data_IF_727735219541
#
_entry.id   IF_727735219541
#
_cell.length_a   1.000
_cell.length_b   1.000
_cell.length_c   1.000
_cell.angle_alpha   90.00
_cell.angle_beta   90.00
_cell.angle_gamma   90.00
#
_symmetry.space_group_name_H-M   'P 1'
#
loop_
_entity.id
_entity.type
_entity.pdbx_description
1 polymer ?
#
# COMPACT_ATOMS: atom_id res chain seq x y z
N UNK A 1 -7.25 9.79 -4.08
CA UNK A 1 -6.01 8.36 -3.56
C UNK A 1 -4.61 9.39 -3.41
N UNK A 2 -3.99 9.15 -2.15
CA UNK A 2 -2.32 9.06 -2.46
C UNK A 2 -1.38 9.49 -3.62
N UNK A 3 -1.04 9.91 -3.07
CA UNK A 3 0.50 10.17 -4.25
C UNK A 3 1.52 9.07 -3.98
N UNK A 4 2.33 9.10 -4.91
CA UNK A 4 3.84 8.18 -4.30
C UNK A 4 4.08 8.40 -3.68
N UNK A 5 4.54 9.83 -3.20
CA UNK A 5 5.30 10.94 -2.33
C UNK A 5 4.93 10.58 -1.13
N UNK A 6 3.60 10.43 -0.61
CA UNK A 6 2.81 10.12 0.51
C UNK A 6 2.79 8.48 0.73
N UNK A 7 3.04 7.69 -0.35
CA UNK A 7 2.84 6.64 0.06
C UNK A 7 4.54 6.28 0.30
N UNK A 8 5.34 6.89 0.10
CA UNK A 8 6.81 6.93 -0.17
C UNK A 8 7.37 7.16 1.48
N UNK A 9 6.84 8.50 1.78
CA UNK A 9 6.88 8.96 3.30
C UNK A 9 6.17 7.88 4.17
N UNK A 10 5.10 7.20 4.39
CA UNK A 10 4.53 6.67 5.30
C UNK A 10 5.61 5.27 5.18
N UNK A 11 5.54 4.74 4.03
CA UNK A 11 6.73 3.56 3.95
C UNK A 11 8.21 3.74 4.92
N UNK A 12 8.36 5.01 4.93
CA UNK A 12 9.72 5.08 5.45
C UNK A 12 10.00 5.54 7.06
N UNK A 13 8.55 5.59 6.94
CA UNK A 13 8.09 6.09 8.55
C UNK A 13 7.56 4.55 9.12
N UNK A 14 7.53 3.52 8.57
CA UNK A 14 7.33 1.89 9.23
C UNK A 14 8.60 1.30 8.90
N UNK A 15 9.33 1.54 7.61
CA UNK A 15 10.71 1.50 7.80
C UNK A 15 11.49 1.46 8.53
N UNK A 16 11.26 3.11 9.14
CA UNK A 16 12.35 3.36 10.39
C UNK A 16 12.14 2.65 11.72
N UNK A 17 11.06 2.59 12.22
CA UNK A 17 10.25 1.29 13.30
C UNK A 17 11.01 -0.26 12.81
N UNK A 18 10.31 -0.28 11.98
CA UNK A 18 10.27 -2.25 11.19
C UNK A 18 11.85 -2.84 11.61
N UNK A 19 12.78 -1.99 10.36
CA UNK A 19 13.84 -2.35 9.72
C UNK A 19 14.53 -3.04 11.29
N UNK A 20 14.53 -2.26 12.13
CA UNK A 20 15.89 -2.35 13.60
C UNK A 20 16.89 -2.38 12.93
N UNK A 21 18.37 -4.04 13.10
CA UNK A 21 19.20 -3.95 12.92
C UNK A 21 19.44 -3.92 11.33
N UNK A 22 18.74 -4.13 10.46
CA UNK A 22 18.90 -3.78 8.96
C UNK A 22 18.56 -2.39 8.57
N UNK A 23 18.39 -1.53 9.30
CA UNK A 23 17.94 -0.13 8.91
C UNK A 23 19.43 0.75 8.58
N UNK A 24 19.38 0.47 7.65
CA UNK A 24 20.68 1.46 6.16
C UNK A 24 20.09 1.82 5.16
N UNK A 25 20.84 2.75 4.29
CA UNK A 25 20.62 3.84 3.41
C UNK A 25 19.92 2.32 2.08
N UNK A 26 20.79 1.45 2.11
CA UNK A 26 20.32 0.27 0.82
C UNK A 26 18.64 -0.28 1.26
N UNK A 27 18.77 -0.80 2.47
CA UNK A 27 17.45 -1.40 3.02
C UNK A 27 16.46 -0.55 2.71
N UNK A 28 16.26 0.42 3.50
CA UNK A 28 15.26 1.76 3.13
C UNK A 28 15.15 2.56 1.75
N UNK A 29 15.94 1.86 0.69
CA UNK A 29 15.92 2.75 -0.47
C UNK A 29 15.15 1.29 -1.18
N UNK A 30 15.71 -0.17 -0.72
CA UNK A 30 14.65 -0.89 -1.08
C UNK A 30 13.67 -1.25 -1.13
N UNK A 31 12.80 -0.81 0.59
CA UNK A 31 11.82 -0.60 0.80
C UNK A 31 11.00 0.32 0.18
N UNK A 32 11.15 1.21 -0.52
CA UNK A 32 10.79 2.83 -1.15
C UNK A 32 10.44 2.49 -2.06
N UNK A 33 11.57 1.60 -2.97
CA UNK A 33 11.41 1.05 -4.41
C UNK A 33 10.13 0.20 -4.77
N UNK A 34 10.19 -0.73 -3.40
CA UNK A 34 9.02 -1.83 -3.45
C UNK A 34 7.74 -0.89 -2.83
N UNK A 35 8.34 -0.11 -2.50
CA UNK A 35 6.44 0.66 -2.13
C UNK A 35 5.88 1.57 -3.23
N UNK A 36 7.07 2.30 -4.23
CA UNK A 36 6.51 2.99 -5.32
C UNK A 36 6.36 2.11 -6.35
N UNK A 37 6.53 0.25 -6.51
CA UNK A 37 6.14 -0.32 -7.36
C UNK A 37 5.19 -1.02 -7.86
N UNK A 38 4.00 0.15 -7.05
CA UNK A 38 2.37 -0.02 -7.72
C UNK A 38 1.98 0.61 -8.18
N UNK A 39 2.75 1.88 -8.40
CA UNK A 39 2.28 3.20 -8.88
C UNK A 39 2.41 3.08 -10.52
N UNK A 40 3.12 1.86 -10.93
CA UNK A 40 3.31 1.81 -12.35
C UNK A 40 2.32 1.07 -13.19
N UNK A 41 1.26 0.60 -12.15
CA UNK A 41 0.12 0.88 -12.61
C UNK A 41 -0.41 1.87 -13.79
N UNK A 42 -0.38 2.90 -12.89
CA UNK A 42 -0.96 4.56 -13.94
C UNK A 42 0.07 4.36 -15.33
N UNK A 43 0.58 3.30 -15.92
CA UNK A 43 1.55 3.52 -16.66
C UNK A 43 1.01 2.23 -17.82
N UNK A 44 0.43 0.64 -16.86
CA UNK A 44 0.26 -0.63 -17.51
C UNK A 44 -1.58 0.24 -18.17
N UNK A 45 -2.08 1.08 -17.43
CA UNK A 45 -3.24 1.25 -17.94
C UNK A 45 -3.39 1.97 -19.08
N UNK A 46 -1.73 2.15 -19.98
CA UNK A 46 -1.83 2.49 -21.31
C UNK A 46 -2.04 1.65 -22.29
N UNK A 47 -1.81 0.28 -21.68
CA UNK A 47 -2.11 -0.84 -22.87
C UNK A 47 -2.87 -1.97 -22.19
N UNK A 48 -3.96 -1.63 -21.65
CA UNK A 48 -4.77 -2.45 -20.59
C UNK A 48 -5.71 -1.74 -20.23
N UNK A 49 -7.30 -2.00 -19.85
CA UNK A 49 -8.06 -1.60 -18.83
C UNK A 49 -8.15 -1.84 -17.94
N UNK A 50 -7.33 -3.32 -17.18
CA UNK A 50 -7.06 -3.37 -16.17
C UNK A 50 -5.86 -2.52 -14.88
N UNK A 51 -5.15 -1.49 -16.07
CA UNK A 51 -4.08 -1.22 -15.69
C UNK A 51 -4.28 0.22 -14.61
N UNK A 52 -5.56 0.09 -14.44
CA UNK A 52 -5.73 1.08 -12.85
C UNK A 52 -5.86 0.80 -11.75
N UNK A 53 -5.13 0.43 -10.70
CA UNK A 53 -5.01 0.41 -9.76
C UNK A 53 -5.47 -1.46 -8.97
N UNK A 54 -5.06 -2.27 -10.21
CA UNK A 54 -5.54 -3.69 -10.15
C UNK A 54 -4.54 -4.64 -10.69
N UNK A 55 -3.37 -4.17 -11.20
CA UNK A 55 -2.50 -5.36 -12.13
C UNK A 55 -1.12 -5.07 -10.84
N UNK A 56 -1.02 -4.40 -10.38
CA UNK A 56 0.15 -4.10 -9.42
C UNK A 56 -0.32 -4.14 -7.98
N UNK A 57 -1.45 -2.93 -7.57
CA UNK A 57 -1.86 -2.98 -6.62
C UNK A 57 -2.79 -4.05 -6.04
N UNK A 58 -2.07 -5.05 -6.16
CA UNK A 58 -2.95 -6.62 -5.15
C UNK A 58 -2.26 -6.91 -3.76
N UNK A 59 -2.60 -7.96 -3.35
CA UNK A 59 -2.29 -8.45 -1.84
C UNK A 59 -1.27 -9.63 -2.87
N UNK A 60 -1.65 -10.33 -3.76
CA UNK A 60 -0.73 -11.51 -4.04
C UNK A 60 0.54 -11.46 -4.33
N UNK A 61 1.16 -10.04 -4.49
CA UNK A 61 2.27 -9.97 -5.45
C UNK A 61 3.20 -9.56 -3.83
N UNK A 62 2.94 -9.46 -2.60
CA UNK A 62 3.36 -9.13 -0.86
C UNK A 62 3.38 -10.44 -0.63
N UNK A 63 2.13 -11.11 -0.69
CA UNK A 63 1.95 -12.52 -0.76
C UNK A 63 2.97 -13.43 -1.04
N UNK A 64 2.99 -13.51 -2.42
CA UNK A 64 3.70 -14.30 -3.19
C UNK A 64 5.48 -14.43 -2.81
N UNK A 65 5.96 -13.04 -2.58
CA UNK A 65 7.73 -13.33 -1.95
C UNK A 65 7.63 -13.69 -0.96
N UNK A 66 6.76 -13.06 0.28
CA UNK A 66 6.42 -13.64 1.43
C UNK A 66 6.25 -15.06 1.55
N UNK A 67 5.66 -15.85 1.25
CA UNK A 67 5.59 -17.21 1.08
C UNK A 67 6.97 -17.83 0.50
N UNK A 68 7.45 -17.65 -0.98
CA UNK A 68 8.52 -17.70 -1.30
C UNK A 68 9.99 -17.73 -0.10
N UNK A 69 9.83 -16.72 0.34
CA UNK A 69 10.84 -16.82 1.54
C UNK A 69 10.45 -17.43 2.47
N UNK A 70 9.38 -17.55 3.14
CA UNK A 70 8.82 -18.68 4.44
C UNK A 70 9.30 -19.89 3.92
N UNK A 71 9.12 -20.67 2.42
CA UNK A 71 10.08 -21.53 2.05
C UNK A 71 11.65 -21.74 2.19
N UNK A 72 11.70 -20.82 1.75
CA UNK A 72 13.05 -20.77 1.57
C UNK A 72 13.66 -20.57 2.77
N UNK A 73 13.46 -19.77 4.09
CA UNK A 73 13.91 -20.18 5.18
C UNK A 73 13.39 -21.38 6.32
N UNK A 74 12.23 -21.96 5.72
CA UNK A 74 11.94 -23.23 6.89
C UNK A 74 11.54 -24.50 6.10
N UNK A 75 11.53 -24.58 4.81
CA UNK A 75 11.52 -25.80 4.23
C UNK A 75 12.57 -26.14 3.69
N UNK A 76 13.62 -25.57 3.34
CA UNK A 76 14.80 -26.03 2.88
C UNK A 76 15.86 -26.04 3.76
N UNK A 77 16.44 -26.82 3.31
CA UNK A 77 17.83 -27.45 4.25
C UNK A 77 18.78 -26.31 4.24
N UNK A 78 18.76 -25.08 2.93
CA UNK A 78 19.68 -23.97 2.86
C UNK A 78 19.13 -23.25 2.23
N UNK A 79 19.03 -21.75 3.23
CA UNK A 79 17.97 -21.24 2.81
C UNK A 79 18.94 -20.06 1.72
N UNK A 80 18.09 -20.16 0.13
CA UNK A 80 19.20 -19.12 -0.65
C UNK A 80 19.35 -17.86 -0.16
N UNK A 81 18.55 -17.38 0.73
CA UNK A 81 18.50 -15.52 0.87
C UNK A 81 19.07 -15.43 2.43
N UNK A 82 19.31 -16.11 2.97
CA UNK A 82 20.21 -16.30 4.42
C UNK A 82 21.54 -16.61 4.06
N UNK A 83 22.00 -17.23 3.15
CA UNK A 83 23.28 -17.41 2.66
C UNK A 83 23.93 -16.50 1.91
N UNK A 84 22.57 -15.81 1.17
CA UNK A 84 23.35 -14.74 0.11
C UNK A 84 23.05 -13.46 0.61
N UNK A 85 22.32 -13.07 2.04
CA UNK A 85 21.93 -11.62 2.15
C UNK A 85 21.54 -12.14 3.69
N UNK A 86 22.06 -13.17 4.52
CA UNK A 86 22.44 -13.28 5.56
C UNK A 86 20.97 -12.91 6.40
N UNK A 87 20.53 -12.22 7.96
CA UNK A 87 19.39 -11.82 8.53
C UNK A 87 19.15 -10.83 7.99
N UNK A 88 19.48 -9.64 7.83
CA UNK A 88 19.80 -8.58 6.71
C UNK A 88 18.29 -8.59 6.09
N UNK A 89 18.40 -9.74 4.45
CA UNK A 89 17.79 -9.79 3.65
C UNK A 89 16.33 -10.37 3.77
N UNK A 90 16.69 -11.35 4.96
CA UNK A 90 15.09 -11.72 5.56
C UNK A 90 14.32 -10.41 6.06
N UNK A 91 14.79 -9.77 7.26
CA UNK A 91 14.20 -8.35 7.35
C UNK A 91 14.17 -7.64 6.87
N UNK A 92 14.56 -7.37 5.27
CA UNK A 92 13.97 -5.93 4.43
C UNK A 92 13.15 -6.76 3.54
N UNK A 93 13.28 -8.30 3.09
CA UNK A 93 11.87 -8.62 2.57
C UNK A 93 10.79 -8.65 3.33
N UNK A 94 11.14 -8.90 4.52
CA UNK A 94 9.63 -8.70 5.57
C UNK A 94 9.10 -7.71 5.52
N UNK A 95 9.90 -6.63 6.16
CA UNK A 95 9.59 -5.19 6.16
C UNK A 95 8.78 -4.40 5.27
N UNK A 96 9.27 -4.77 3.61
CA UNK A 96 8.97 -4.56 2.23
C UNK A 96 7.68 -5.27 2.03
N UNK A 97 6.85 -6.08 2.31
CA UNK A 97 5.80 -6.77 2.65
C UNK A 97 5.30 -5.91 3.52
N UNK A 98 5.31 -5.70 4.35
CA UNK A 98 4.00 -4.95 4.96
C UNK A 98 4.11 -3.59 4.92
N UNK A 99 5.63 -2.96 4.51
CA UNK A 99 5.32 -1.66 3.68
C UNK A 99 4.58 -1.63 2.25
N UNK A 100 4.69 -2.54 1.87
CA UNK A 100 3.54 -2.69 0.58
C UNK A 100 1.60 -2.83 1.12
N UNK A 101 1.82 -3.63 1.84
CA UNK A 101 0.34 -3.89 2.32
C UNK A 101 -0.22 -3.00 3.34
N UNK A 102 0.55 -1.96 3.95
CA UNK A 102 -0.20 -0.63 4.40
C UNK A 102 0.15 0.19 4.08
N UNK A 103 1.17 0.60 2.97
CA UNK A 103 1.32 1.74 2.14
C UNK A 103 0.96 1.80 0.98
N UNK A 104 0.89 0.87 0.44
CA UNK A 104 0.41 0.75 -1.46
C UNK A 104 -1.10 0.13 -1.23
N UNK A 105 -1.30 -0.46 -0.37
CA UNK A 105 -3.01 -1.39 -0.41
C UNK A 105 -3.89 -0.45 0.47
N UNK A 106 -3.40 -0.39 1.81
CA UNK A 106 -4.07 -0.39 2.92
C UNK A 106 -4.05 1.23 2.59
N UNK A 107 -3.83 2.52 2.80
CA UNK A 107 -3.92 3.92 2.75
C UNK A 107 -4.75 4.06 0.82
N UNK A 108 -4.77 3.15 -0.16
CA UNK A 108 -5.58 3.22 -1.02
C UNK A 108 -6.90 3.11 -0.84
N UNK A 109 -7.28 2.34 -0.40
CA UNK A 109 -8.43 1.41 -0.07
C UNK A 109 -9.58 2.57 0.63
N UNK A 110 -8.73 3.18 1.76
CA UNK A 110 -9.13 3.96 2.60
C UNK A 110 -9.26 5.34 2.23
N UNK A 111 -8.66 6.07 0.93
CA UNK A 111 -8.71 7.03 0.26
C UNK A 111 -9.10 7.23 -0.62
N UNK A 112 -9.56 6.10 -1.42
CA UNK A 112 -10.24 5.81 -2.79
C UNK A 112 -10.54 3.99 -3.06
N UNK A 113 -10.69 3.91 -4.66
CA UNK A 113 -11.12 2.42 -4.27
C UNK A 113 -9.62 1.58 -5.63
N UNK A 114 -9.72 0.59 -4.68
CA UNK A 114 -8.63 -0.35 -5.19
C UNK A 114 -9.35 -1.98 -5.14
N UNK A 115 -8.14 -2.58 -5.74
CA UNK A 115 -9.02 -4.32 -6.35
C UNK A 115 -7.80 -4.89 -5.72
N UNK A 116 -7.89 -5.12 -4.92
CA UNK A 116 -6.68 -5.49 -3.94
C UNK A 116 -6.44 -7.16 -4.53
N UNK A 117 -7.60 -7.86 -4.72
CA UNK A 117 -7.61 -9.19 -5.12
C UNK A 117 -7.91 -9.64 -6.30
N UNK A 118 -7.59 -8.82 -7.57
CA UNK A 118 -6.93 -9.02 -8.90
C UNK A 118 -5.72 -10.08 -8.73
N UNK A 119 -5.62 -11.26 -9.98
CA UNK A 119 -6.49 -11.27 -10.83
C UNK A 119 -7.45 -12.45 -10.44
N UNK A 120 -7.58 -13.21 -8.84
CA UNK A 120 -8.25 -13.92 -8.73
C UNK A 120 -9.56 -13.86 -8.76
N UNK A 121 -10.19 -12.82 -8.22
CA UNK A 121 -11.22 -11.51 -8.38
C UNK A 121 -11.46 -10.22 -8.95
N UNK A 122 -11.85 -9.88 -9.13
CA UNK A 122 -12.20 -8.96 -9.96
C UNK A 122 -12.92 -7.81 -9.59
N UNK A 123 -12.82 -7.02 -8.36
CA UNK A 123 -13.71 -6.53 -7.81
C UNK A 123 -12.50 -4.72 -6.77
N UNK A 124 -13.26 -3.66 -6.99
CA UNK A 124 -12.67 -2.56 -6.82
C UNK A 124 -13.65 -2.57 -5.46
N UNK A 125 -12.90 -2.14 -4.20
CA UNK A 125 -12.99 -1.81 -3.15
C UNK A 125 -12.93 -0.60 -1.89
N UNK A 126 -13.69 0.02 -1.29
CA UNK A 126 -13.31 1.44 -0.60
C UNK A 126 -13.65 0.86 0.80
N UNK A 127 -12.88 1.39 2.10
CA UNK A 127 -13.36 1.03 3.67
C UNK A 127 -13.60 2.83 4.18
N UNK A 128 -14.90 2.77 3.98
CA UNK A 128 -15.18 4.09 4.77
C UNK A 128 -16.05 3.76 6.03
N UNK A 129 -15.43 4.23 7.04
CA UNK A 129 -15.93 3.72 8.42
C UNK A 129 -15.50 4.73 9.71
N UNK A 130 -16.08 4.53 10.57
CA UNK A 130 -15.60 5.50 11.97
C UNK A 130 -15.83 4.32 13.44
N UNK A 131 -15.24 5.02 13.98
CA UNK A 131 -15.57 4.49 15.43
C UNK A 131 -15.81 5.55 16.60
N UNK A 132 -16.62 6.05 16.81
CA UNK A 132 -17.15 7.08 17.85
C UNK A 132 -17.04 7.07 19.37
N UNK A 133 -16.92 7.47 19.91
CA UNK A 133 -17.20 7.12 21.37
C UNK A 133 -18.53 8.19 22.03
N UNK A 134 -19.70 7.71 22.32
CA UNK A 134 -21.11 8.65 22.09
C UNK A 134 -21.34 8.76 23.80
N UNK A 135 -21.62 9.72 24.32
CA UNK A 135 -22.45 9.87 25.75
C UNK A 135 -23.76 9.38 25.61
N UNK A 136 -24.53 9.54 24.52
CA UNK A 136 -26.06 8.90 24.46
C UNK A 136 -25.86 7.50 23.93
N UNK A 137 -25.07 7.71 22.50
CA UNK A 137 -25.42 6.23 22.12
C UNK A 137 -24.49 4.88 22.61
N UNK A 138 -23.40 5.54 23.18
CA UNK A 138 -22.40 4.41 23.75
C UNK A 138 -21.26 3.92 22.63
N UNK A 139 -20.96 3.12 22.31
CA UNK A 139 -19.75 2.90 21.16
C UNK A 139 -20.64 2.74 19.61
N UNK A 140 -19.99 3.48 18.84
CA UNK A 140 -20.60 3.45 17.29
C UNK A 140 -19.46 3.51 16.44
N UNK A 141 -19.48 2.03 15.92
CA UNK A 141 -18.70 1.90 14.67
C UNK A 141 -19.90 1.49 13.54
N UNK A 142 -18.92 1.71 12.53
CA UNK A 142 -19.20 1.02 10.85
C UNK A 142 -18.26 0.50 10.70
N UNK A 143 -16.81 0.04 10.80
CA UNK A 143 -16.02 -0.94 10.18
C UNK A 143 -16.65 -2.12 9.74
N UNK A 144 -17.70 -2.59 11.05
CA UNK A 144 -17.78 -4.03 11.19
C UNK A 144 -19.29 -3.80 11.16
N UNK A 145 -20.01 -4.64 9.94
CA UNK A 145 -21.51 -4.84 10.28
C UNK A 145 -21.84 -6.24 11.05
N UNK A 146 -21.90 -5.72 11.90
CA UNK A 146 -22.88 -6.76 13.04
C UNK A 146 -24.37 -7.32 12.48
N UNK A 147 -24.59 -7.62 11.88
CA UNK A 147 -25.78 -8.48 11.21
C UNK A 147 -26.25 -9.73 12.17
N UNK A 148 -27.08 -9.41 12.92
CA UNK A 148 -27.80 -10.99 13.54
C UNK A 148 -28.04 -11.45 11.81
N UNK A 149 -27.39 -12.41 11.42
CA UNK A 149 -28.17 -13.92 10.73
C UNK A 149 -26.89 -14.32 10.22
N UNK A 150 -25.67 -14.16 10.17
CA UNK A 150 -24.54 -14.26 9.22
C UNK A 150 -23.41 -14.57 9.96
N UNK A 151 -23.01 -14.34 11.16
CA UNK A 151 -21.78 -14.69 11.84
C UNK A 151 -20.54 -14.12 11.19
N UNK A 152 -20.65 -13.35 10.05
CA UNK A 152 -19.06 -12.72 9.63
C UNK A 152 -18.71 -11.76 10.79
N UNK A 153 -17.56 -12.08 11.35
CA UNK A 153 -17.21 -10.71 12.08
C UNK A 153 -16.08 -9.86 11.29
N UNK A 154 -16.27 -10.00 10.06
CA UNK A 154 -15.26 -8.89 9.55
C UNK A 154 -15.34 -8.34 8.47
N UNK A 155 -14.63 -6.58 8.38
CA UNK A 155 -15.20 -5.49 8.11
C UNK A 155 -14.93 -5.95 6.58
N UNK A 156 -16.60 -5.61 6.36
CA UNK A 156 -16.81 -5.13 4.84
C UNK A 156 -16.58 -4.21 4.04
N UNK A 157 -16.05 -4.31 3.36
CA UNK A 157 -15.24 -3.06 2.15
C UNK A 157 -16.75 -2.87 1.34
N UNK A 158 -17.29 -1.42 1.20
CA UNK A 158 -18.13 -1.18 0.12
C UNK A 158 -17.70 -2.11 -1.20
N UNK A 159 -18.45 -2.99 -2.06
CA UNK A 159 -17.87 -3.23 -3.27
C UNK A 159 -18.65 -1.83 -4.23
N UNK A 160 -17.55 -1.47 -4.94
CA UNK A 160 -17.59 -0.40 -5.99
C UNK A 160 -18.00 -0.84 -7.40
N UNK A 161 -17.48 -1.45 -8.04
CA UNK A 161 -17.43 -2.37 -9.44
C UNK A 161 -16.28 -3.11 -9.85
N UNK A 162 -16.50 -3.85 -11.08
CA UNK A 162 -15.19 -4.82 -11.59
C UNK A 162 -14.34 -3.49 -12.10
N UNK A 163 -12.79 -4.46 -12.96
CA UNK A 163 -12.15 -3.69 -13.71
C UNK A 163 -13.37 -2.81 -15.04
N UNK A 164 -14.23 -3.51 -15.68
CA UNK A 164 -14.68 -3.44 -16.81
C UNK A 164 -15.79 -1.55 -16.44
N UNK A 165 -16.08 -1.74 -15.20
CA UNK A 165 -17.16 -0.80 -14.78
C UNK A 165 -16.81 0.37 -13.96
N UNK A 166 -15.37 0.41 -13.35
CA UNK A 166 -15.09 1.77 -12.50
C UNK A 166 -13.76 2.08 -13.37
N UNK A 167 -14.05 3.77 -14.21
CA UNK A 167 -13.00 4.01 -15.16
C UNK A 167 -12.49 5.29 -13.97
N UNK A 168 -11.00 5.01 -14.04
CA UNK A 168 -10.24 5.55 -13.25
C UNK A 168 -9.07 6.84 -13.64
N UNK A 169 -9.50 7.71 -13.59
CA UNK A 169 -8.54 8.96 -14.12
C UNK A 169 -6.68 9.08 -13.66
N UNK A 170 -6.05 8.76 -14.25
CA UNK A 170 -4.54 9.29 -14.01
C UNK A 170 -4.07 10.82 -14.84
N UNK A 171 -3.06 11.27 -14.14
CA UNK A 171 -2.36 11.98 -14.86
C UNK A 171 -1.83 11.76 -16.63
N UNK A 172 -1.24 10.29 -16.10
CA UNK A 172 -0.99 9.21 -17.40
C UNK A 172 -1.74 9.00 -18.40
N UNK A 173 -3.05 8.96 -18.01
CA UNK A 173 -4.27 8.31 -18.79
C UNK A 173 -5.72 8.69 -18.11
N UNK A 174 -5.59 10.80 -18.67
CA UNK A 174 -6.54 11.66 -17.83
C UNK A 174 -8.24 11.08 -18.49
N UNK A 175 -8.18 10.75 -19.42
CA UNK A 175 -9.82 10.36 -19.87
C UNK A 175 -9.39 8.93 -20.42
N UNK A 176 -9.79 7.90 -19.92
CA UNK A 176 -9.63 6.26 -20.17
C UNK A 176 -11.06 6.00 -20.92
N UNK A 177 -11.81 6.65 -21.13
CA UNK A 177 -13.45 6.53 -21.40
C UNK A 177 -12.97 7.42 -23.51
N UNK A 178 -12.04 7.84 -23.55
CA UNK A 178 -11.56 8.64 -24.57
C UNK A 178 -12.93 9.36 -25.36
N UNK A 179 -13.83 10.10 -24.01
CA UNK A 179 -14.59 11.24 -24.44
C UNK A 179 -13.96 12.76 -24.97
N UNK A 180 -13.05 12.64 -24.23
CA UNK A 180 -12.60 13.97 -24.48
C UNK A 180 -11.56 14.57 -25.76
N UNK A 181 -11.78 15.45 -25.90
CA UNK A 181 -9.91 16.22 -27.19
C UNK A 181 -8.77 15.84 -26.89
N UNK A 182 -9.03 17.14 -25.48
CA UNK A 182 -7.86 17.04 -25.09
C UNK A 182 -8.21 17.65 -23.44
N UNK A 183 -8.12 16.12 -22.86
CA UNK A 183 -8.22 15.81 -21.53
C UNK A 183 -7.42 16.48 -20.56
N UNK A 184 -7.44 17.49 -19.33
CA UNK A 184 -6.65 17.62 -18.57
C UNK A 184 -6.04 16.94 -17.31
N UNK A 185 -4.56 17.00 -17.27
CA UNK A 185 -3.50 16.17 -17.01
C UNK A 185 -3.37 16.43 -15.58
N UNK A 186 -3.90 15.63 -14.53
CA UNK A 186 -3.67 16.27 -13.17
C UNK A 186 -2.85 15.61 -12.31
N UNK A 187 -1.75 15.90 -11.98
CA UNK A 187 -0.50 15.17 -11.14
C UNK A 187 -0.52 15.86 -9.58
N UNK A 188 -1.71 15.67 -8.78
CA UNK A 188 -1.87 16.17 -7.85
C UNK A 188 -0.66 15.47 -6.65
N UNK A 189 0.10 16.05 -5.67
CA UNK A 189 0.90 15.81 -4.97
C UNK A 189 0.29 15.37 -3.59
N UNK A 190 -0.11 16.25 -2.90
CA UNK A 190 -1.35 16.11 -1.69
C UNK A 190 -2.72 16.73 -2.41
N UNK A 191 -3.66 15.74 -2.08
CA UNK A 191 -5.47 15.75 -2.20
C UNK A 191 -5.89 15.99 -0.78
N UNK A 192 -5.34 16.27 0.25
CA UNK A 192 -5.87 16.35 1.80
C UNK A 192 -4.53 17.23 2.46
N UNK A 193 -5.59 18.07 3.25
CA UNK A 193 -4.20 18.82 4.61
C UNK A 193 -3.32 17.82 5.68
N UNK A 194 -4.12 16.55 5.65
CA UNK A 194 -3.26 15.38 6.37
C UNK A 194 -2.28 14.40 5.75
N UNK A 195 -2.53 14.35 4.25
CA UNK A 195 -1.30 13.69 3.20
C UNK A 195 -0.31 14.51 3.59
N UNK A 196 -0.51 15.76 3.19
CA UNK A 196 0.76 16.86 3.98
C UNK A 196 1.87 16.77 4.96
N UNK A 197 0.65 16.62 5.33
CA UNK A 197 1.59 16.28 7.57
C UNK A 197 1.89 15.06 7.38
N UNK A 198 0.98 13.78 6.81
CA UNK A 198 1.89 12.92 6.86
C UNK A 198 3.35 12.69 6.13
N UNK A 199 3.22 12.81 4.97
CA UNK A 199 4.37 13.15 4.46
C UNK A 199 5.75 13.99 5.18
N UNK A 200 5.63 15.35 5.78
CA UNK A 200 6.13 15.85 6.74
C UNK A 200 6.72 15.26 7.92
N UNK A 201 5.72 14.41 8.58
CA UNK A 201 6.13 13.79 9.48
C UNK A 201 6.98 12.40 9.09
N UNK A 202 6.47 11.61 8.16
CA UNK A 202 7.11 10.38 7.75
C UNK A 202 8.65 10.79 7.40
N UNK A 203 9.14 11.45 6.33
CA UNK A 203 9.73 12.33 5.70
C UNK A 203 10.99 12.31 7.06
N UNK A 204 10.18 13.45 7.98
CA UNK A 204 11.57 13.79 9.36
C UNK A 204 11.88 12.50 9.91
N UNK A 205 10.93 11.56 10.65
CA UNK A 205 11.50 10.64 11.25
C UNK A 205 12.06 9.70 10.26
N UNK A 206 12.15 9.45 9.29
CA UNK A 206 13.28 8.90 8.43
C UNK A 206 14.46 9.20 8.55
N UNK A 207 14.39 10.69 7.88
CA UNK A 207 15.80 11.75 8.09
C UNK A 207 16.16 11.81 9.50
N UNK A 208 15.26 12.04 10.43
CA UNK A 208 15.93 11.84 11.79
C UNK A 208 16.73 10.46 12.45
N UNK A 209 15.89 9.21 12.27
CA UNK A 209 16.59 8.06 12.30
C UNK A 209 17.66 7.98 11.79
N UNK A 210 18.10 8.06 10.75
CA UNK A 210 19.00 8.28 9.52
C UNK A 210 20.47 9.46 10.21
N UNK A 211 20.30 10.14 10.69
CA UNK A 211 20.94 11.27 11.84
C UNK A 211 21.39 10.65 13.68
N UNK A 212 20.19 9.96 14.08
CA UNK A 212 20.79 8.93 15.42
C UNK A 212 21.48 7.92 14.94
N UNK A 213 21.30 7.18 14.14
CA UNK A 213 22.16 6.19 13.69
C UNK A 213 23.49 6.61 13.39
N UNK A 214 24.17 7.29 12.60
CA UNK A 214 25.38 8.03 12.39
C UNK A 214 26.16 8.99 13.47
N UNK A 215 25.39 9.09 14.48
CA UNK A 215 26.02 9.33 15.54
C UNK A 215 26.20 8.47 16.60
N UNK A 216 26.00 7.61 16.73
CA UNK A 216 25.87 5.49 16.82
C UNK A 216 27.50 4.81 16.61
N UNK A 217 27.63 5.40 15.37
CA UNK A 217 28.47 4.50 14.80
C UNK A 217 30.06 5.36 15.26
#
# INVERSE_FOLDING_TARGET
>A
MPSTIVHLAFAGLLASALLGFAFDRRSVAIVLAVTAFPDLDAFVALYTTVGHRAALHNVWIPLLYSALLWVDINLRDRSFVRERFGAWGVRVIWVSAVCYVLSAIALDIVNGVLNPLWPVHDQFYHIDGKLELSDQRGIVQTFIETGDDSGSTIPAPESVGSSEEVDLSTGVNPDPGGTEEDPERLFPVFRAGWELMLFVVGTTVTATRFALERDSE
#
